data_IF_750394833234
#
_entry.id   IF_750394833234
#
_cell.length_a   1.000
_cell.length_b   1.000
_cell.length_c   1.000
_cell.angle_alpha   90.00
_cell.angle_beta   90.00
_cell.angle_gamma   90.00
#
_symmetry.space_group_name_H-M   'P 1'
#
loop_
_entity.id
_entity.type
_entity.pdbx_description
1 polymer ?
#
# COMPACT_ATOMS: atom_id res chain seq x y z
N UNK A 1 40.45 71.09 -54.36
CA UNK A 1 40.51 69.56 -53.96
C UNK A 1 41.46 69.29 -52.33
N UNK A 2 41.91 70.47 -51.77
CA UNK A 2 43.05 70.35 -50.27
C UNK A 2 41.63 71.11 -49.52
N UNK A 3 40.89 71.77 -49.75
CA UNK A 3 39.85 72.55 -48.42
C UNK A 3 38.67 71.16 -48.50
N UNK A 4 38.43 70.37 -49.22
CA UNK A 4 37.66 69.19 -49.11
C UNK A 4 38.16 68.41 -47.90
N UNK A 5 39.42 67.82 -48.29
CA UNK A 5 40.12 66.36 -47.70
C UNK A 5 40.31 67.49 -45.83
N UNK A 6 40.10 68.35 -45.66
CA UNK A 6 40.72 69.29 -44.43
C UNK A 6 39.08 69.07 -43.79
N UNK A 7 38.33 69.18 -44.30
CA UNK A 7 36.97 68.88 -43.66
C UNK A 7 36.62 67.64 -43.47
N UNK A 8 36.75 66.84 -44.12
CA UNK A 8 36.20 65.42 -44.43
C UNK A 8 37.31 64.63 -43.13
N UNK A 9 38.22 64.47 -42.97
CA UNK A 9 39.11 63.94 -42.22
C UNK A 9 38.04 63.87 -40.37
N UNK A 10 38.15 65.30 -39.96
CA UNK A 10 37.81 65.06 -38.55
C UNK A 10 36.24 64.85 -38.79
N UNK A 11 35.63 64.46 -39.67
CA UNK A 11 34.11 64.47 -39.59
C UNK A 11 34.14 62.37 -39.68
N UNK A 12 34.73 62.10 -40.11
CA UNK A 12 35.43 60.17 -40.41
C UNK A 12 35.72 60.11 -39.24
N UNK A 13 36.78 60.54 -38.96
CA UNK A 13 37.32 60.26 -36.63
C UNK A 13 36.30 60.31 -35.84
N UNK A 14 35.43 60.77 -36.23
CA UNK A 14 34.06 61.29 -35.75
C UNK A 14 33.19 60.15 -35.42
N UNK A 15 32.98 59.85 -37.02
CA UNK A 15 32.05 58.67 -37.29
C UNK A 15 32.62 57.16 -36.91
N UNK A 16 33.71 57.20 -36.92
CA UNK A 16 34.59 55.95 -35.97
C UNK A 16 34.50 55.93 -35.02
N UNK A 17 34.78 57.19 -34.11
CA UNK A 17 34.75 57.12 -32.05
C UNK A 17 32.46 56.59 -31.90
N UNK A 18 32.10 57.32 -32.74
CA UNK A 18 31.05 57.08 -32.18
C UNK A 18 30.29 55.58 -32.99
N UNK A 19 30.73 54.98 -33.55
CA UNK A 19 30.61 53.74 -34.31
C UNK A 19 31.10 52.37 -32.96
N UNK A 20 32.60 52.62 -32.71
CA UNK A 20 33.16 52.15 -32.13
C UNK A 20 32.66 52.39 -30.32
N UNK A 21 32.09 53.43 -30.01
CA UNK A 21 31.25 53.83 -28.61
C UNK A 21 29.80 52.75 -29.04
N UNK A 22 29.65 52.42 -29.74
CA UNK A 22 28.48 51.76 -30.23
C UNK A 22 28.25 50.50 -29.88
N UNK A 23 29.30 49.96 -30.35
CA UNK A 23 29.70 48.83 -30.69
C UNK A 23 29.85 48.47 -29.34
N UNK A 24 30.77 49.13 -28.86
CA UNK A 24 31.15 48.81 -27.36
C UNK A 24 30.32 48.39 -26.02
N UNK A 25 29.42 49.51 -26.11
CA UNK A 25 28.03 49.69 -25.28
C UNK A 25 27.00 48.30 -25.56
N UNK A 26 26.88 48.32 -27.19
CA UNK A 26 26.03 46.77 -27.32
C UNK A 26 26.23 45.31 -26.93
N UNK A 27 27.71 45.46 -27.10
CA UNK A 27 28.45 44.04 -26.42
C UNK A 27 28.50 44.20 -25.25
N UNK A 28 28.76 44.99 -24.69
CA UNK A 28 28.05 45.06 -22.62
C UNK A 28 26.59 44.41 -22.29
N UNK A 29 26.04 45.57 -23.17
CA UNK A 29 24.34 44.81 -23.02
C UNK A 29 24.25 43.41 -23.41
N UNK A 30 24.73 42.84 -24.43
CA UNK A 30 24.74 41.51 -24.97
C UNK A 30 25.16 40.53 -23.98
N UNK A 31 26.23 41.04 -23.44
CA UNK A 31 26.81 39.91 -22.35
C UNK A 31 26.03 39.86 -20.83
N UNK A 32 25.72 40.95 -20.94
CA UNK A 32 24.59 41.34 -19.72
C UNK A 32 23.23 40.07 -19.64
N UNK A 33 22.89 40.46 -21.02
CA UNK A 33 21.31 39.53 -21.27
C UNK A 33 21.93 38.08 -21.16
N UNK A 34 22.87 37.86 -21.43
CA UNK A 34 23.93 35.88 -21.81
C UNK A 34 24.21 35.69 -20.30
N UNK A 35 24.65 36.59 -19.16
CA UNK A 35 24.82 36.04 -17.85
C UNK A 35 23.01 36.30 -17.08
N UNK A 36 22.91 36.81 -17.39
CA UNK A 36 20.88 36.89 -16.92
C UNK A 36 20.14 35.41 -17.61
N UNK A 37 20.42 35.42 -18.48
CA UNK A 37 19.56 34.08 -19.29
C UNK A 37 20.46 32.85 -18.16
N UNK A 38 21.86 32.51 -18.78
CA UNK A 38 22.40 31.76 -18.02
C UNK A 38 22.00 31.06 -16.49
N UNK A 39 22.26 32.64 -15.37
CA UNK A 39 21.82 32.68 -14.43
C UNK A 39 20.36 31.78 -13.81
N UNK A 40 19.56 32.28 -14.88
CA UNK A 40 17.68 31.70 -14.90
C UNK A 40 17.81 30.41 -15.61
N UNK A 41 18.73 29.82 -16.47
CA UNK A 41 18.57 28.30 -16.72
C UNK A 41 19.22 27.61 -15.74
N UNK A 42 20.24 28.14 -15.17
CA UNK A 42 20.67 27.68 -13.57
C UNK A 42 19.77 27.42 -12.76
N UNK A 43 18.94 28.99 -12.40
CA UNK A 43 18.17 28.46 -11.34
C UNK A 43 16.94 27.37 -11.08
N UNK A 44 16.16 27.89 -13.03
CA UNK A 44 14.77 26.71 -13.06
C UNK A 44 15.42 24.88 -13.07
N UNK A 45 16.41 25.12 -13.50
CA UNK A 45 17.36 23.58 -13.12
C UNK A 45 17.74 23.50 -12.01
N UNK A 46 18.13 24.01 -11.39
CA UNK A 46 18.59 23.66 -9.58
C UNK A 46 17.44 23.48 -9.05
N UNK A 47 16.33 24.11 -9.12
CA UNK A 47 14.57 24.17 -8.24
C UNK A 47 14.22 22.84 -9.34
N UNK A 48 13.96 22.27 -10.51
CA UNK A 48 13.84 21.70 -11.47
C UNK A 48 14.24 19.91 -10.44
N UNK A 49 15.48 20.21 -10.38
CA UNK A 49 16.60 19.06 -9.41
C UNK A 49 15.66 18.76 -8.34
N UNK A 50 15.37 19.85 -7.53
CA UNK A 50 15.71 19.96 -6.10
C UNK A 50 13.89 18.93 -5.96
N UNK A 51 13.04 19.54 -6.68
CA UNK A 51 11.29 18.92 -6.88
C UNK A 51 11.30 17.38 -6.73
N UNK A 52 12.46 17.18 -8.40
CA UNK A 52 12.92 15.64 -8.50
C UNK A 52 13.34 15.15 -7.76
N UNK A 53 14.45 15.43 -7.11
CA UNK A 53 14.61 14.43 -5.60
C UNK A 53 13.77 13.87 -4.75
N UNK A 54 13.03 15.67 -4.49
CA UNK A 54 11.90 15.12 -3.21
C UNK A 54 10.89 14.08 -3.80
N UNK A 55 10.21 14.16 -5.14
CA UNK A 55 9.70 13.54 -5.84
C UNK A 55 9.92 11.98 -5.54
N UNK A 56 11.28 12.15 -6.23
CA UNK A 56 12.09 10.12 -5.94
C UNK A 56 12.11 9.94 -4.45
N UNK A 57 12.17 10.93 -3.43
CA UNK A 57 12.33 10.04 -1.99
C UNK A 57 11.04 9.70 -1.55
N UNK A 58 10.27 10.65 -1.82
CA UNK A 58 8.35 10.68 -1.69
C UNK A 58 8.12 9.41 -2.20
N UNK A 59 8.41 9.19 -3.45
CA UNK A 59 7.72 7.78 -4.62
C UNK A 59 8.44 6.64 -3.92
N UNK A 60 9.74 6.49 -3.48
CA UNK A 60 10.70 5.42 -2.71
C UNK A 60 9.68 5.30 -1.30
N UNK A 61 9.22 6.24 -0.25
CA UNK A 61 8.86 6.27 0.60
C UNK A 61 7.42 4.84 0.37
N UNK A 62 6.63 5.81 -0.69
CA UNK A 62 5.48 5.29 -0.77
C UNK A 62 5.64 3.96 -1.18
N UNK A 63 6.74 3.69 -2.12
CA UNK A 63 6.81 2.15 -2.42
C UNK A 63 6.64 1.11 -1.59
N UNK A 64 8.04 1.69 -0.92
CA UNK A 64 8.46 0.69 0.27
C UNK A 64 7.19 0.62 1.72
N UNK A 65 6.67 1.57 1.62
CA UNK A 65 5.60 1.30 2.64
C UNK A 65 3.90 0.65 1.73
N UNK A 66 3.94 0.76 0.89
CA UNK A 66 3.04 0.22 -0.19
C UNK A 66 3.26 -1.74 0.48
N UNK A 67 4.46 -2.01 -0.42
CA UNK A 67 5.28 -3.13 -0.11
C UNK A 67 4.96 -3.90 1.20
N UNK A 68 5.44 -3.28 2.62
CA UNK A 68 5.23 -3.46 3.71
C UNK A 68 3.86 -3.28 4.13
N UNK A 69 2.85 -2.99 3.77
CA UNK A 69 1.72 -3.13 3.52
C UNK A 69 0.72 -4.27 2.93
N UNK A 70 0.97 -4.74 1.83
CA UNK A 70 0.72 -5.60 1.16
C UNK A 70 1.42 -6.81 1.65
N UNK A 71 2.64 -7.33 2.05
CA UNK A 71 3.29 -8.37 2.75
C UNK A 71 2.41 -8.73 4.09
N UNK A 72 2.27 -7.52 4.50
CA UNK A 72 1.06 -7.68 5.97
C UNK A 72 0.01 -8.21 5.76
N UNK A 73 -0.37 -7.94 4.28
CA UNK A 73 -2.03 -8.16 3.86
C UNK A 73 -2.22 -10.09 3.70
N UNK A 74 -0.88 -10.16 2.77
CA UNK A 74 -1.21 -11.28 2.16
C UNK A 74 -0.74 -11.98 3.46
N UNK A 75 0.09 -12.21 4.59
CA UNK A 75 0.55 -12.99 5.83
C UNK A 75 -1.22 -12.87 6.49
N UNK A 76 -2.02 -11.63 6.68
CA UNK A 76 -3.14 -11.75 7.46
C UNK A 76 -4.23 -12.13 6.25
N UNK A 77 -4.43 -12.33 5.42
CA UNK A 77 -5.22 -13.19 4.32
C UNK A 77 -5.02 -14.76 4.67
N UNK A 78 -3.68 -14.87 4.55
CA UNK A 78 -2.85 -16.53 4.70
C UNK A 78 -3.74 -17.34 5.89
N UNK A 79 -3.83 -16.14 6.96
CA UNK A 79 -3.88 -16.51 8.28
C UNK A 79 -5.60 -16.70 8.87
N UNK A 80 -5.95 -15.89 8.28
CA UNK A 80 -7.67 -15.61 7.83
C UNK A 80 -8.34 -16.60 7.36
N UNK A 81 -7.37 -17.09 6.10
CA UNK A 81 -8.12 -18.15 5.43
C UNK A 81 -7.64 -19.68 6.16
N UNK A 82 -6.57 -19.64 6.74
CA UNK A 82 -6.46 -20.76 7.38
C UNK A 82 -7.29 -21.06 8.75
N UNK A 83 -7.70 -20.09 9.28
CA UNK A 83 -8.34 -19.91 10.04
C UNK A 83 -9.97 -20.08 10.07
N UNK A 84 -10.47 -19.72 8.79
CA UNK A 84 -11.60 -20.13 8.51
C UNK A 84 -12.14 -21.27 8.02
N UNK A 85 -11.03 -22.19 7.23
CA UNK A 85 -10.94 -23.74 7.04
C UNK A 85 -11.12 -24.46 8.00
N UNK A 86 -10.43 -24.03 8.82
CA UNK A 86 -10.20 -24.72 10.67
C UNK A 86 -11.16 -24.73 11.21
N UNK A 87 -11.72 -23.46 11.18
CA UNK A 87 -13.27 -23.78 11.82
C UNK A 87 -14.75 -23.90 11.22
N UNK A 88 -14.35 -24.33 9.71
CA UNK A 88 -15.37 -24.84 9.18
C UNK A 88 -15.08 -26.32 9.45
N UNK A 89 -14.02 -27.12 9.22
CA UNK A 89 -13.78 -28.17 9.69
C UNK A 89 -14.24 -28.47 11.35
N UNK A 90 -13.98 -27.82 12.41
CA UNK A 90 -14.39 -28.05 13.34
C UNK A 90 -15.74 -28.02 13.68
N UNK A 91 -16.39 -27.02 12.42
CA UNK A 91 -17.80 -27.00 12.87
C UNK A 91 -18.21 -28.44 11.92
N UNK A 92 -17.74 -29.05 11.11
CA UNK A 92 -18.50 -30.36 10.38
C UNK A 92 -17.79 -31.90 11.37
N UNK A 93 -16.84 -31.34 12.21
CA UNK A 93 -16.48 -32.41 13.28
C UNK A 93 -17.55 -32.56 14.12
N UNK A 94 -18.42 -31.06 14.74
CA UNK A 94 -19.60 -31.35 16.01
C UNK A 94 -20.38 -31.54 15.26
N UNK A 95 -20.86 -31.50 14.19
CA UNK A 95 -22.24 -31.34 13.08
C UNK A 95 -22.13 -33.75 13.30
N UNK A 96 -20.78 -33.91 13.09
CA UNK A 96 -20.75 -35.58 13.18
C UNK A 96 -20.39 -35.90 14.51
N UNK A 97 -20.79 -35.65 15.34
CA UNK A 97 -20.39 -36.23 16.99
C UNK A 97 -21.73 -37.46 17.05
N UNK A 98 -21.46 -38.09 17.04
CA UNK A 98 -23.03 -39.25 17.32
C UNK A 98 -23.03 -39.30 18.88
N UNK A 99 -24.52 -39.04 19.25
CA UNK A 99 -25.20 -39.42 20.45
C UNK A 99 -26.08 -40.64 20.61
N UNK A 100 -25.92 -41.48 21.95
CA UNK A 100 -27.31 -42.04 21.63
C UNK A 100 -28.40 -41.53 22.20
N UNK A 101 -29.38 -42.18 21.55
CA UNK A 101 -30.59 -42.04 21.85
C UNK A 101 -31.59 -42.43 22.47
N UNK A 102 -30.63 -43.58 23.63
CA UNK A 102 -31.16 -44.07 24.86
C UNK A 102 -30.77 -44.31 26.13
N UNK A 103 -30.23 -43.13 26.10
CA UNK A 103 -29.95 -42.66 27.38
C UNK A 103 -29.80 -40.97 28.43
N UNK A 104 -30.32 -40.57 29.13
CA UNK A 104 -30.80 -39.35 29.83
C UNK A 104 -28.84 -38.31 29.57
N UNK A 105 -28.04 -39.25 29.37
CA UNK A 105 -26.93 -38.34 28.79
C UNK A 105 -26.08 -39.41 27.95
N UNK A 106 -25.73 -38.53 27.47
CA UNK A 106 -24.65 -38.60 26.03
C UNK A 106 -23.22 -38.12 25.79
N UNK A 107 -22.74 -38.59 25.63
CA UNK A 107 -20.88 -38.00 24.81
C UNK A 107 -20.58 -38.46 23.69
N UNK A 108 -20.27 -37.70 22.89
CA UNK A 108 -19.60 -38.29 21.65
C UNK A 108 -17.95 -37.21 21.77
N UNK A 109 -17.25 -37.61 20.24
CA UNK A 109 -16.70 -37.48 19.49
C UNK A 109 -16.81 -37.58 18.19
N UNK A 110 -16.08 -35.98 17.75
CA UNK A 110 -16.02 -36.01 15.97
C UNK A 110 -14.81 -35.52 15.09
N UNK A 111 -14.58 -35.54 14.28
CA UNK A 111 -13.38 -35.41 13.67
C UNK A 111 -14.04 -34.97 12.19
N UNK A 112 -13.09 -33.44 11.59
CA UNK A 112 -13.74 -33.10 10.69
C UNK A 112 -12.65 -32.09 9.84
N UNK A 113 -12.85 -32.64 8.43
CA UNK A 113 -11.47 -31.73 7.57
C UNK A 113 -12.05 -31.16 6.14
N UNK A 114 -11.59 -30.09 6.21
CA UNK A 114 -12.02 -29.32 5.06
C UNK A 114 -10.34 -28.70 4.67
N UNK A 115 -10.36 -28.90 3.27
CA UNK A 115 -9.21 -28.38 2.78
C UNK A 115 -7.98 -28.69 3.83
N UNK A 116 -7.08 -27.99 4.11
CA UNK A 116 -6.16 -27.52 5.07
C UNK A 116 -6.62 -27.46 6.26
N UNK A 117 -7.83 -27.71 6.79
CA UNK A 117 -8.17 -27.34 7.93
C UNK A 117 -8.48 -28.84 8.73
N UNK A 118 -8.28 -29.16 9.73
CA UNK A 118 -8.46 -30.34 10.66
C UNK A 118 -8.71 -29.95 11.85
N UNK A 119 -9.77 -30.24 12.24
CA UNK A 119 -10.36 -30.60 13.82
C UNK A 119 -10.85 -31.44 14.54
N UNK A 120 -10.65 -31.63 15.21
CA UNK A 120 -11.62 -32.83 16.63
C UNK A 120 -12.56 -31.79 17.45
N UNK A 121 -13.48 -32.50 17.45
CA UNK A 121 -14.88 -32.20 18.39
C UNK A 121 -15.48 -33.32 19.24
N UNK A 122 -15.81 -32.43 20.40
CA UNK A 122 -16.62 -33.43 21.49
C UNK A 122 -18.15 -32.67 21.84
N UNK A 123 -18.85 -33.32 22.44
CA UNK A 123 -19.84 -32.85 22.86
C UNK A 123 -20.87 -33.65 23.62
N UNK A 124 -21.82 -33.08 24.73
CA UNK A 124 -23.01 -33.81 25.46
C UNK A 124 -24.37 -33.40 25.27
N UNK A 125 -25.22 -34.63 24.99
CA UNK A 125 -26.37 -34.27 25.30
C UNK A 125 -26.65 -34.48 26.35
N UNK A 126 -27.78 -33.95 27.05
CA UNK A 126 -28.59 -34.30 27.57
C UNK A 126 -30.51 -33.91 27.75
N UNK A 127 -31.11 -34.72 27.78
CA UNK A 127 -32.09 -35.24 28.29
C UNK A 127 -32.90 -34.89 29.07
N UNK A 128 -33.95 -33.12 29.53
CA UNK A 128 -34.56 -32.46 30.19
C UNK A 128 -35.72 -33.35 30.59
N UNK A 129 -36.06 -33.85 29.70
CA UNK A 129 -37.81 -34.14 29.43
C UNK A 129 -37.58 -35.13 28.27
N UNK A 130 -38.79 -35.70 28.18
CA UNK A 130 -39.04 -37.24 26.96
C UNK A 130 -38.91 -36.23 25.62
N UNK A 131 -39.42 -34.94 25.94
CA UNK A 131 -39.63 -33.56 24.94
C UNK A 131 -38.73 -32.47 24.35
N UNK A 132 -37.48 -32.76 25.48
CA UNK A 132 -36.82 -31.66 25.58
C UNK A 132 -35.67 -31.92 25.45
N UNK A 133 -34.42 -31.91 24.50
CA UNK A 133 -33.13 -32.24 24.35
C UNK A 133 -31.76 -31.27 24.40
N UNK A 134 -30.89 -31.23 25.28
CA UNK A 134 -29.88 -30.02 24.89
C UNK A 134 -28.93 -30.52 24.92
N UNK A 135 -27.63 -29.73 23.57
CA UNK A 135 -26.82 -30.17 23.42
C UNK A 135 -25.60 -29.08 23.36
N UNK A 136 -24.43 -29.26 24.04
CA UNK A 136 -23.35 -28.80 24.01
C UNK A 136 -22.04 -29.45 23.34
N UNK A 137 -21.32 -28.67 22.99
CA UNK A 137 -19.93 -28.60 21.86
C UNK A 137 -18.89 -28.08 21.72
N UNK A 138 -18.31 -28.81 21.78
CA UNK A 138 -16.47 -27.69 21.83
C UNK A 138 -15.92 -28.71 20.99
N UNK A 139 -15.08 -27.96 19.98
CA UNK A 139 -13.99 -28.33 18.91
C UNK A 139 -12.42 -27.31 19.16
N UNK A 140 -11.73 -28.02 18.53
CA UNK A 140 -10.45 -27.77 18.73
C UNK A 140 -9.83 -28.49 17.30
N UNK A 141 -8.78 -27.12 16.54
CA UNK A 141 -8.51 -27.26 14.91
C UNK A 141 -7.18 -26.77 15.11
N UNK A 142 -6.48 -27.07 14.04
CA UNK A 142 -4.80 -27.08 13.43
C UNK A 142 -4.69 -25.28 13.44
N UNK A 143 -5.27 -24.40 13.76
CA UNK A 143 -5.32 -23.03 13.75
C UNK A 143 -5.41 -22.05 15.50
N UNK A 144 -5.30 -23.20 15.85
CA UNK A 144 -5.35 -22.80 17.48
C UNK A 144 -6.64 -22.04 17.67
N UNK A 145 -7.91 -22.57 16.96
CA UNK A 145 -8.41 -21.48 17.52
C UNK A 145 -10.03 -22.88 17.78
N UNK A 146 -10.48 -22.43 19.00
CA UNK A 146 -11.49 -23.22 19.58
C UNK A 146 -12.89 -22.72 19.00
N UNK A 147 -13.72 -23.54 18.49
CA UNK A 147 -15.27 -23.44 18.39
C UNK A 147 -16.00 -24.18 19.84
N UNK A 148 -17.01 -23.34 20.13
CA UNK A 148 -18.40 -23.73 20.94
C UNK A 148 -19.28 -23.30 20.56
N UNK A 149 -20.43 -24.47 20.30
CA UNK A 149 -21.77 -24.58 20.26
C UNK A 149 -22.87 -25.31 21.28
N UNK A 150 -23.96 -24.78 21.60
CA UNK A 150 -24.70 -25.72 22.27
C UNK A 150 -26.05 -24.98 21.29
N UNK A 151 -27.25 -26.10 21.76
CA UNK A 151 -28.47 -26.27 21.03
C UNK A 151 -30.03 -26.79 21.85
N UNK A 152 -30.87 -26.69 21.50
CA UNK A 152 -32.15 -27.18 22.07
C UNK A 152 -32.85 -28.09 21.30
N UNK A 153 -33.61 -28.89 21.10
CA UNK A 153 -34.22 -29.61 20.44
C UNK A 153 -35.42 -29.89 21.42
N UNK A 154 -36.99 -29.68 20.79
CA UNK A 154 -38.42 -29.88 21.12
C UNK A 154 -39.23 -30.80 20.13
N UNK A 155 -39.67 -31.79 21.02
CA UNK A 155 -40.22 -33.12 20.20
C UNK A 155 -42.16 -32.58 20.55
N UNK A 156 -42.94 -33.14 20.06
CA UNK A 156 -44.19 -33.17 20.00
C UNK A 156 -44.92 -34.29 19.58
#
# INVERSE_FOLDING_TARGET
MEDIYRELEPKMSEIDKNTQQAISHNNLHIYDKIDLADKKYHKKHSENVKKLTVLREDFNKAQSENTAHFSQMEKKISKTTKQAYSGIASVAAMSNIPYAMNTRFSLGAGLGNYRNGNAVAVGAQYQIKENVNLRSSVSWNNSDSAVVGAGVAISW
#
